data_IF_849562469401
#
_entry.id   IF_849562469401
#
_cell.length_a   1.000
_cell.length_b   1.000
_cell.length_c   1.000
_cell.angle_alpha   90.00
_cell.angle_beta   90.00
_cell.angle_gamma   90.00
#
_symmetry.space_group_name_H-M   'P 1'
#
loop_
_entity.id
_entity.type
_entity.pdbx_description
1 polymer ?
#
# COMPACT_ATOMS: atom_id res chain seq x y z
N UNK A 1 68.16 -97.88 24.41
CA UNK A 1 68.15 -98.13 23.50
C UNK A 1 68.31 -97.36 22.68
N UNK A 2 69.75 -96.85 22.15
CA UNK A 2 69.36 -95.59 21.29
C UNK A 2 68.72 -96.22 20.02
N UNK A 3 67.50 -95.02 19.39
CA UNK A 3 67.27 -95.40 18.42
C UNK A 3 68.76 -94.87 17.25
N UNK A 4 68.55 -95.59 16.38
CA UNK A 4 69.44 -95.09 15.26
C UNK A 4 68.78 -94.27 14.47
N UNK A 5 69.35 -92.88 13.91
CA UNK A 5 68.74 -92.14 12.70
C UNK A 5 68.92 -92.39 11.49
N UNK A 6 67.60 -92.63 10.97
CA UNK A 6 67.78 -93.25 9.46
C UNK A 6 68.18 -91.81 8.78
N UNK A 7 69.39 -92.02 7.88
CA UNK A 7 69.79 -90.94 6.89
C UNK A 7 69.36 -91.64 5.67
N UNK A 8 68.13 -90.92 5.07
CA UNK A 8 67.94 -90.98 3.99
C UNK A 8 67.73 -89.80 3.17
N UNK A 9 68.70 -89.98 1.92
CA UNK A 9 68.70 -88.86 0.65
C UNK A 9 67.52 -88.62 -0.24
N UNK A 10 67.00 -89.39 -0.03
CA UNK A 10 65.67 -89.32 -0.92
C UNK A 10 64.60 -90.50 -0.58
N UNK A 11 63.08 -89.34 -0.30
CA UNK A 11 62.07 -90.62 -0.75
C UNK A 11 61.26 -90.65 -1.77
N UNK A 12 61.15 -91.67 -2.18
CA UNK A 12 60.65 -92.05 -3.70
C UNK A 12 58.93 -92.42 -3.73
N UNK A 13 58.57 -91.86 -4.17
CA UNK A 13 56.89 -92.86 -4.31
C UNK A 13 56.75 -93.15 -5.85
N UNK A 14 55.78 -93.79 -5.80
CA UNK A 14 55.59 -94.04 -7.28
C UNK A 14 55.37 -93.39 -8.27
N UNK A 15 55.24 -91.92 -7.95
CA UNK A 15 54.99 -90.90 -9.21
C UNK A 15 55.69 -89.74 -8.91
N UNK A 16 56.71 -89.95 -7.81
CA UNK A 16 57.36 -88.49 -7.66
C UNK A 16 58.97 -89.08 -6.33
N UNK A 17 59.66 -88.46 -6.66
CA UNK A 17 60.42 -88.38 -5.66
C UNK A 17 61.22 -86.85 -5.02
N UNK A 18 61.02 -86.83 -3.76
CA UNK A 18 61.70 -86.01 -3.00
C UNK A 18 62.86 -86.38 -2.33
N UNK A 19 63.90 -85.16 -2.63
CA UNK A 19 65.28 -85.17 -2.11
C UNK A 19 64.81 -84.78 -0.85
N UNK A 20 65.21 -85.08 0.37
CA UNK A 20 65.47 -84.65 1.49
C UNK A 20 65.84 -83.65 1.82
N UNK A 21 66.57 -82.68 1.41
CA UNK A 21 67.47 -81.77 1.27
C UNK A 21 66.20 -80.40 0.66
N UNK A 22 65.50 -80.90 -0.19
CA UNK A 22 64.86 -80.25 -1.02
C UNK A 22 62.98 -80.05 0.31
N UNK A 23 62.83 -80.87 1.10
CA UNK A 23 61.89 -81.35 2.45
C UNK A 23 62.51 -80.19 3.52
N UNK A 24 63.57 -80.58 3.54
CA UNK A 24 64.59 -79.16 4.81
C UNK A 24 64.07 -77.80 5.09
N UNK A 25 64.28 -77.73 2.85
CA UNK A 25 64.33 -76.59 2.72
C UNK A 25 62.92 -75.93 1.94
N UNK A 26 61.71 -76.63 2.28
CA UNK A 26 60.56 -76.44 1.99
C UNK A 26 59.78 -76.42 3.32
N UNK A 27 60.42 -76.78 4.24
CA UNK A 27 59.06 -77.16 5.49
C UNK A 27 59.49 -75.47 5.82
N UNK A 28 58.67 -74.47 5.97
CA UNK A 28 58.36 -73.47 6.28
C UNK A 28 58.64 -72.06 4.89
N UNK A 29 59.49 -72.43 4.16
CA UNK A 29 59.70 -71.53 3.11
C UNK A 29 58.13 -71.14 2.06
N UNK A 30 58.23 -69.87 2.31
CA UNK A 30 56.80 -69.69 1.08
C UNK A 30 58.16 -69.57 -0.29
N UNK A 31 57.65 -70.22 -1.92
CA UNK A 31 58.08 -70.23 -2.71
C UNK A 31 58.41 -68.74 -3.58
N UNK A 32 59.85 -68.91 -3.63
CA UNK A 32 60.27 -67.25 -4.44
C UNK A 32 59.52 -66.88 -5.52
N UNK A 33 58.64 -67.75 -5.99
CA UNK A 33 57.87 -67.31 -7.38
C UNK A 33 56.47 -66.16 -7.05
N UNK A 34 56.06 -66.65 -5.80
CA UNK A 34 54.79 -66.12 -5.21
C UNK A 34 55.33 -64.58 -4.59
N UNK A 35 54.36 -63.48 -5.42
CA UNK A 35 54.67 -62.47 -5.56
C UNK A 35 53.23 -62.04 -3.78
N UNK A 36 53.63 -61.03 -3.84
CA UNK A 36 52.13 -60.03 -2.59
C UNK A 36 52.27 -58.69 -3.82
N UNK A 37 51.16 -59.21 -3.98
CA UNK A 37 51.12 -57.48 -5.18
C UNK A 37 50.35 -56.13 -4.13
N UNK A 38 51.11 -55.21 -4.20
CA UNK A 38 50.26 -54.16 -3.71
C UNK A 38 49.36 -53.49 -4.57
N UNK A 39 48.00 -53.81 -4.09
CA UNK A 39 47.00 -53.04 -4.92
C UNK A 39 46.81 -51.56 -4.79
N UNK A 40 46.12 -50.75 -5.40
CA UNK A 40 45.84 -49.56 -5.39
C UNK A 40 46.06 -48.85 -3.88
N UNK A 41 46.43 -47.45 -3.26
CA UNK A 41 46.75 -46.67 -2.29
C UNK A 41 47.74 -47.67 -1.58
N UNK A 42 49.22 -48.89 -1.88
CA UNK A 42 49.75 -49.24 -1.41
C UNK A 42 51.04 -49.82 -2.53
N UNK A 43 52.40 -49.37 -1.57
CA UNK A 43 53.08 -49.81 -2.00
C UNK A 43 54.00 -50.65 -1.38
N UNK A 44 55.09 -51.35 -2.51
CA UNK A 44 55.84 -52.47 -1.63
C UNK A 44 55.69 -53.64 -1.87
N UNK A 45 54.66 -53.91 -2.49
CA UNK A 45 54.66 -55.27 -3.18
C UNK A 45 56.08 -55.57 -3.81
N UNK A 46 56.08 -57.29 -4.46
CA UNK A 46 57.04 -58.18 -5.19
C UNK A 46 57.06 -59.47 -4.50
N UNK A 47 58.31 -59.78 -5.20
CA UNK A 47 58.21 -61.71 -5.26
C UNK A 47 58.83 -61.53 -3.11
N UNK A 48 58.27 -62.75 -3.08
CA UNK A 48 58.81 -63.21 -1.52
C UNK A 48 60.38 -63.76 -1.44
N UNK A 49 61.28 -63.20 -1.97
CA UNK A 49 62.66 -63.71 -2.25
C UNK A 49 62.87 -63.07 -0.81
N UNK A 50 62.73 -62.06 -0.38
CA UNK A 50 62.91 -61.12 1.08
C UNK A 50 61.63 -60.71 1.64
N UNK A 51 61.91 -60.26 2.97
CA UNK A 51 60.47 -59.83 3.83
C UNK A 51 60.18 -58.63 2.89
N UNK A 52 58.58 -58.39 2.37
CA UNK A 52 58.24 -57.12 2.17
C UNK A 52 57.12 -56.77 3.08
N UNK A 53 57.46 -55.31 2.79
CA UNK A 53 56.95 -54.34 3.69
C UNK A 53 55.66 -53.24 3.06
N UNK A 54 54.45 -53.93 2.97
CA UNK A 54 53.83 -52.79 2.29
C UNK A 54 53.12 -51.60 3.47
N UNK A 55 53.20 -50.48 2.63
CA UNK A 55 52.87 -49.62 3.33
C UNK A 55 52.20 -49.02 2.84
N UNK A 56 51.13 -47.73 3.17
CA UNK A 56 50.11 -47.40 2.49
C UNK A 56 50.68 -45.83 1.73
N UNK A 57 49.87 -45.72 0.76
CA UNK A 57 50.72 -44.21 0.03
C UNK A 57 49.31 -43.40 0.43
N UNK A 58 50.20 -42.91 1.04
CA UNK A 58 48.87 -41.68 1.71
C UNK A 58 49.35 -40.45 1.25
N UNK A 59 48.41 -39.72 -0.04
CA UNK A 59 48.67 -38.31 -0.31
C UNK A 59 49.16 -37.13 0.84
N UNK A 60 50.02 -36.54 0.25
CA UNK A 60 50.82 -35.00 0.44
C UNK A 60 49.36 -34.37 0.63
N UNK A 61 49.82 -33.19 1.48
CA UNK A 61 48.98 -32.08 1.56
C UNK A 61 48.50 -31.44 0.46
N UNK A 62 49.17 -31.07 -0.30
CA UNK A 62 49.08 -30.66 -1.94
C UNK A 62 48.19 -31.51 -2.62
N UNK A 63 48.39 -32.93 -2.44
CA UNK A 63 47.65 -33.43 -3.57
C UNK A 63 46.01 -33.89 -2.59
N UNK A 64 46.10 -33.61 -1.67
CA UNK A 64 45.27 -33.92 -0.54
C UNK A 64 43.63 -32.27 -0.91
N UNK A 65 43.87 -31.43 -0.98
CA UNK A 65 44.10 -30.16 -1.24
C UNK A 65 43.49 -29.91 -3.35
N UNK A 66 44.54 -30.43 -3.54
CA UNK A 66 44.04 -30.46 -5.04
C UNK A 66 42.96 -31.39 -5.29
N UNK A 67 42.40 -32.72 -4.45
CA UNK A 67 41.46 -33.39 -5.22
C UNK A 67 41.67 -34.45 -6.32
N UNK A 68 43.08 -34.34 -7.04
CA UNK A 68 42.82 -34.67 -7.93
C UNK A 68 43.03 -36.23 -7.96
N UNK A 69 43.90 -36.43 -7.50
CA UNK A 69 44.55 -38.27 -6.97
C UNK A 69 43.75 -39.15 -6.87
N UNK A 70 43.25 -40.27 -7.24
CA UNK A 70 42.41 -41.04 -7.25
C UNK A 70 43.16 -42.13 -6.59
N UNK A 71 44.23 -42.53 -7.15
CA UNK A 71 45.24 -43.66 -6.24
C UNK A 71 45.66 -43.78 -4.80
N UNK A 72 45.79 -42.73 -4.19
CA UNK A 72 46.31 -42.89 -2.94
C UNK A 72 45.31 -42.48 -1.67
N UNK A 73 45.77 -42.93 -0.88
CA UNK A 73 44.89 -43.01 0.49
C UNK A 73 44.66 -41.74 1.16
N UNK A 74 43.64 -41.32 1.69
CA UNK A 74 43.43 -40.26 2.84
C UNK A 74 43.76 -40.37 3.96
N UNK A 75 44.27 -39.89 5.14
CA UNK A 75 43.77 -39.53 6.10
C UNK A 75 43.30 -38.59 6.92
N UNK A 76 43.13 -38.99 8.02
CA UNK A 76 42.16 -37.59 8.64
C UNK A 76 42.22 -36.53 8.65
N UNK A 77 44.02 -36.54 9.02
CA UNK A 77 44.24 -34.78 8.89
C UNK A 77 44.15 -34.75 7.71
N UNK A 78 44.67 -35.17 6.32
CA UNK A 78 44.66 -35.16 4.90
C UNK A 78 43.07 -34.47 4.57
N UNK A 79 42.38 -35.12 5.08
CA UNK A 79 40.64 -34.68 4.58
C UNK A 79 40.64 -33.16 5.73
N UNK A 80 40.53 -33.25 6.62
CA UNK A 80 40.67 -32.03 7.26
C UNK A 80 41.07 -30.97 6.18
N UNK A 81 42.74 -31.27 5.99
CA UNK A 81 43.23 -30.28 5.20
C UNK A 81 42.40 -29.54 4.02
N UNK A 82 41.92 -30.65 3.09
CA UNK A 82 41.00 -30.95 2.05
C UNK A 82 39.82 -29.70 2.30
N UNK A 83 39.22 -30.34 3.59
CA UNK A 83 38.13 -29.74 3.44
C UNK A 83 38.07 -28.08 3.58
N UNK A 84 39.18 -27.86 4.26
CA UNK A 84 39.45 -26.37 4.75
C UNK A 84 40.05 -25.70 3.68
N UNK A 85 40.36 -26.22 2.66
CA UNK A 85 40.78 -25.50 1.58
C UNK A 85 39.65 -25.98 0.61
N UNK A 86 39.13 -26.79 0.25
CA UNK A 86 37.89 -27.02 -0.56
C UNK A 86 36.44 -25.98 -0.53
N UNK A 87 36.57 -26.16 0.72
CA UNK A 87 34.84 -25.77 1.42
C UNK A 87 35.65 -24.72 2.54
N UNK A 88 35.95 -23.82 1.73
CA UNK A 88 36.50 -22.35 2.82
C UNK A 88 35.23 -21.87 3.74
N UNK A 89 35.28 -21.54 5.25
CA UNK A 89 34.47 -20.83 5.80
C UNK A 89 33.53 -19.73 5.05
N UNK A 90 32.20 -19.87 5.55
CA UNK A 90 31.70 -18.70 4.34
C UNK A 90 31.99 -17.41 4.73
N UNK A 91 32.25 -16.53 3.75
CA UNK A 91 32.42 -14.78 3.96
C UNK A 91 31.00 -14.27 3.94
N UNK A 92 31.09 -13.64 5.02
CA UNK A 92 29.82 -13.05 5.42
C UNK A 92 30.60 -10.85 4.71
N UNK A 93 29.53 -10.30 4.08
CA UNK A 93 29.73 -9.63 3.87
C UNK A 93 29.70 -8.14 5.13
N UNK A 94 30.32 -7.56 5.00
CA UNK A 94 30.81 -6.26 6.06
C UNK A 94 29.35 -5.42 5.87
N UNK A 95 29.13 -4.68 6.81
CA UNK A 95 28.16 -3.37 7.13
C UNK A 95 27.95 -2.80 5.73
N UNK A 96 29.16 -2.20 5.54
CA UNK A 96 29.34 -1.17 4.08
C UNK A 96 29.07 -1.91 3.11
N UNK A 97 29.76 -3.06 2.96
CA UNK A 97 29.46 -4.33 1.80
C UNK A 97 27.52 -4.16 0.85
N UNK A 98 27.12 -4.69 2.58
CA UNK A 98 25.62 -5.40 2.79
C UNK A 98 24.77 -4.14 2.19
N UNK A 99 25.32 -2.86 2.99
CA UNK A 99 24.01 -1.52 2.61
C UNK A 99 24.46 -1.10 1.08
N UNK A 100 25.82 -1.08 0.89
CA UNK A 100 25.81 -0.88 -0.64
C UNK A 100 24.99 -1.98 -2.11
N UNK A 101 24.87 -3.28 -1.41
CA UNK A 101 23.64 -3.92 -2.10
C UNK A 101 24.34 -4.61 -3.33
N UNK A 102 26.02 -4.09 -3.56
CA UNK A 102 26.88 -4.72 -4.68
C UNK A 102 27.60 -5.86 -5.17
N UNK A 103 27.40 -6.64 -3.91
CA UNK A 103 28.54 -7.98 -3.48
C UNK A 103 27.41 -9.03 -3.64
N UNK A 104 27.78 -9.87 -4.78
CA UNK A 104 27.52 -10.83 -4.92
C UNK A 104 27.98 -12.71 -4.48
N UNK A 105 29.09 -12.33 -3.87
CA UNK A 105 30.03 -13.43 -3.68
C UNK A 105 29.82 -13.61 -2.31
N UNK A 106 29.20 -13.25 -1.39
CA UNK A 106 29.47 -13.15 0.42
C UNK A 106 28.03 -13.34 0.67
N UNK A 107 28.05 -13.72 1.74
CA UNK A 107 26.90 -14.74 2.66
C UNK A 107 26.16 -13.46 4.18
N UNK A 108 25.38 -12.72 3.75
CA UNK A 108 24.84 -12.33 4.49
C UNK A 108 23.98 -12.98 5.62
N UNK A 109 24.41 -12.64 7.10
CA UNK A 109 24.33 -12.74 8.22
C UNK A 109 22.84 -12.06 8.35
N UNK A 110 21.93 -12.42 9.10
CA UNK A 110 20.82 -11.62 9.51
C UNK A 110 21.45 -10.33 10.43
N UNK A 111 21.94 -10.07 11.17
CA UNK A 111 22.53 -8.61 11.39
C UNK A 111 22.74 -7.72 10.37
N UNK A 112 23.69 -8.04 9.29
CA UNK A 112 24.12 -7.29 7.89
C UNK A 112 22.54 -7.38 7.10
N UNK A 113 22.04 -8.37 7.29
CA UNK A 113 20.56 -8.06 6.62
C UNK A 113 19.95 -7.20 6.83
N UNK A 114 19.50 -7.01 8.85
CA UNK A 114 19.03 -6.01 8.93
C UNK A 114 19.62 -4.20 8.97
N UNK A 115 20.77 -4.21 9.08
CA UNK A 115 21.42 -3.02 8.96
C UNK A 115 21.20 -2.76 7.13
N UNK A 116 21.16 -3.49 6.36
CA UNK A 116 21.63 -2.78 5.08
C UNK A 116 19.97 -2.92 4.88
N UNK A 117 19.07 -3.50 5.80
CA UNK A 117 17.28 -3.11 5.42
C UNK A 117 16.85 -1.96 6.08
N UNK A 118 17.75 -1.10 7.40
CA UNK A 118 18.25 -0.11 7.58
C UNK A 118 18.48 0.67 7.19
N UNK A 119 19.39 0.90 6.56
CA UNK A 119 20.40 1.92 5.57
C UNK A 119 19.56 2.04 4.15
N UNK A 120 18.87 1.51 3.91
CA UNK A 120 17.94 1.55 2.43
C UNK A 120 16.73 1.69 3.05
N UNK A 121 16.49 1.85 4.75
CA UNK A 121 15.21 2.27 4.68
C UNK A 121 15.41 3.65 5.08
N UNK A 122 17.09 3.96 5.26
CA UNK A 122 17.47 5.65 5.46
C UNK A 122 17.91 6.49 4.09
N UNK A 123 18.54 5.41 3.05
CA UNK A 123 19.02 5.71 1.90
C UNK A 123 18.21 5.67 0.52
N UNK A 124 16.55 5.92 0.61
CA UNK A 124 15.79 5.93 -0.23
C UNK A 124 15.29 5.04 -1.17
N UNK A 125 15.69 3.95 -0.73
CA UNK A 125 15.07 2.53 -2.03
C UNK A 125 13.81 2.03 -0.78
N UNK A 126 12.81 1.96 -1.33
CA UNK A 126 11.45 1.29 -1.19
C UNK A 126 10.80 1.38 0.04
N UNK A 127 10.68 2.48 0.64
CA UNK A 127 9.35 2.73 1.79
C UNK A 127 9.09 3.50 1.34
N UNK A 128 8.13 3.78 0.19
CA UNK A 128 7.63 4.39 -0.46
C UNK A 128 6.42 5.75 0.46
N UNK A 129 5.59 4.99 1.25
CA UNK A 129 5.26 5.74 2.30
C UNK A 129 4.82 4.66 3.84
N UNK A 130 5.46 5.60 4.83
CA UNK A 130 5.14 4.49 6.22
C UNK A 130 5.02 5.75 6.81
N UNK A 131 3.53 5.12 7.92
CA UNK A 131 3.65 6.37 8.86
C UNK A 131 4.00 5.57 10.47
N UNK A 132 4.18 6.77 11.58
CA UNK A 132 4.29 6.07 12.09
C UNK A 132 3.76 5.08 13.11
N UNK A 133 4.25 4.29 13.73
CA UNK A 133 3.52 3.02 14.21
C UNK A 133 1.83 3.49 14.91
N UNK A 134 1.93 4.24 15.37
CA UNK A 134 0.12 4.65 16.07
C UNK A 134 -0.37 6.18 16.05
N UNK A 135 -0.07 6.66 14.22
CA UNK A 135 -0.03 7.59 14.15
C UNK A 135 -1.60 7.42 12.91
N UNK A 136 -2.86 8.01 13.57
CA UNK A 136 -4.20 7.81 12.69
C UNK A 136 -4.05 9.02 12.34
N UNK A 137 -4.66 8.77 11.18
CA UNK A 137 -5.32 9.98 10.55
C UNK A 137 -4.12 11.14 9.30
N UNK A 138 -4.39 11.82 8.53
CA UNK A 138 -2.95 12.58 7.58
C UNK A 138 -1.58 12.61 7.89
N UNK A 139 -0.49 12.04 7.49
CA UNK A 139 0.65 12.49 7.66
C UNK A 139 0.71 14.17 7.73
N UNK A 140 -0.03 14.86 6.85
CA UNK A 140 -0.24 16.19 7.86
C UNK A 140 -0.68 16.79 8.86
N UNK A 141 -0.50 17.61 9.65
CA UNK A 141 -1.50 18.34 10.96
C UNK A 141 -1.04 19.78 10.68
N UNK A 142 -2.47 20.39 11.20
CA UNK A 142 -2.50 21.48 11.81
C UNK A 142 -1.76 22.36 12.47
N UNK A 143 -0.63 23.22 12.51
CA UNK A 143 -0.09 23.74 13.63
C UNK A 143 -0.64 25.32 13.96
N UNK A 144 -0.87 26.00 12.81
CA UNK A 144 -1.78 27.24 13.12
C UNK A 144 -2.88 27.19 12.02
N UNK A 145 -3.51 28.43 12.08
CA UNK A 145 -4.10 28.99 11.39
C UNK A 145 -4.34 28.94 9.66
N UNK A 146 -2.66 29.08 9.09
CA UNK A 146 -2.26 28.90 7.96
C UNK A 146 -1.27 28.45 7.51
N UNK A 147 -0.65 27.36 9.06
CA UNK A 147 0.44 26.68 8.62
C UNK A 147 -0.05 25.06 8.94
N UNK A 148 1.02 24.25 8.45
CA UNK A 148 1.38 22.76 8.34
C UNK A 148 2.40 21.94 8.58
N UNK A 149 2.95 21.18 9.62
CA UNK A 149 3.98 20.11 9.21
C UNK A 149 3.31 18.76 8.85
N UNK A 150 4.47 17.75 8.59
CA UNK A 150 4.62 16.47 8.41
C UNK A 150 4.95 16.05 10.06
N UNK A 151 4.31 15.14 10.15
CA UNK A 151 4.56 14.23 11.62
C UNK A 151 6.05 13.53 11.71
N UNK A 152 6.74 13.83 12.53
CA UNK A 152 7.83 13.32 12.73
C UNK A 152 7.88 11.33 12.38
N UNK A 153 9.33 10.79 11.90
CA UNK A 153 8.99 9.20 11.18
C UNK A 153 8.07 9.12 10.56
N UNK A 154 7.58 9.56 9.79
CA UNK A 154 6.52 9.56 8.74
C UNK A 154 8.16 9.20 7.67
N UNK A 155 7.87 8.58 6.06
CA UNK A 155 8.36 8.54 5.15
C UNK A 155 6.87 8.46 4.33
N UNK A 156 7.34 9.38 3.30
CA UNK A 156 6.69 10.25 2.31
C UNK A 156 7.26 9.80 0.94
N UNK A 157 6.47 9.39 0.25
CA UNK A 157 7.27 8.94 -1.42
C UNK A 157 9.08 8.73 -1.06
N UNK A 158 9.06 7.55 -0.56
CA UNK A 158 10.81 7.93 -0.27
C UNK A 158 11.30 8.51 0.78
N UNK A 159 11.13 9.52 1.43
CA UNK A 159 11.96 10.45 1.92
C UNK A 159 11.46 10.47 3.17
N UNK A 160 12.48 10.35 4.35
CA UNK A 160 12.24 9.90 5.85
C UNK A 160 12.27 11.68 6.46
N UNK A 161 11.51 11.56 7.21
CA UNK A 161 11.16 12.98 7.95
C UNK A 161 11.25 12.84 9.38
N UNK A 162 12.69 12.43 9.69
CA UNK A 162 13.04 12.31 11.34
C UNK A 162 12.57 13.11 12.32
N UNK A 163 12.35 13.95 12.12
CA UNK A 163 11.30 15.17 12.57
C UNK A 163 10.32 16.25 12.34
N UNK A 164 9.64 16.44 13.14
CA UNK A 164 7.85 16.93 12.40
C UNK A 164 8.63 18.38 11.66
N UNK A 165 8.63 18.04 10.58
CA UNK A 165 8.65 19.36 9.46
C UNK A 165 7.73 20.00 8.73
N UNK A 166 8.03 21.21 8.77
CA UNK A 166 6.80 22.63 8.28
C UNK A 166 6.83 22.31 6.99
N UNK A 167 5.94 22.80 6.35
CA UNK A 167 5.08 22.76 4.94
C UNK A 167 5.33 24.26 4.36
N UNK A 168 6.80 24.36 3.08
CA UNK A 168 6.64 25.86 2.99
C UNK A 168 5.15 26.29 2.46
N UNK A 169 4.32 27.57 3.25
CA UNK A 169 3.04 27.55 3.07
C UNK A 169 2.90 28.68 1.92
N UNK A 170 1.97 28.70 0.96
CA UNK A 170 1.92 30.18 0.22
C UNK A 170 1.07 31.38 0.64
N UNK A 171 0.49 32.49 0.36
CA UNK A 171 -0.51 33.39 0.75
C UNK A 171 -1.62 32.09 0.25
N UNK A 172 -2.43 32.37 1.47
CA UNK A 172 -3.87 31.55 1.46
C UNK A 172 -5.28 33.04 0.42
N UNK A 173 -6.22 31.87 -0.56
CA UNK A 173 -7.09 32.25 -0.81
C UNK A 173 -8.19 31.75 -0.28
N UNK A 174 -9.24 32.63 -0.13
CA UNK A 174 -10.69 31.73 0.72
C UNK A 174 -11.03 30.71 -0.21
N UNK A 175 -11.74 29.79 0.31
CA UNK A 175 -12.40 28.48 -0.69
C UNK A 175 -11.92 27.66 -1.84
N UNK A 176 -10.15 27.66 -1.53
CA UNK A 176 -9.24 27.36 -2.23
C UNK A 176 -8.85 26.13 -1.70
N UNK A 177 -8.28 24.80 -2.38
CA UNK A 177 -7.95 23.79 -2.10
C UNK A 177 -6.34 24.33 -2.78
N UNK A 178 -5.37 23.60 -1.81
CA UNK A 178 -3.85 23.70 -1.96
C UNK A 178 -3.06 22.42 -2.23
N UNK A 179 -2.10 21.83 -2.92
CA UNK A 179 -1.69 20.86 -3.00
C UNK A 179 -0.50 20.61 -2.17
N UNK A 180 0.23 19.80 -1.46
CA UNK A 180 1.41 19.65 -0.87
C UNK A 180 2.22 19.05 -1.63
N UNK A 181 3.38 19.66 -2.36
CA UNK A 181 4.06 18.82 -3.37
C UNK A 181 5.54 18.79 -2.85
N UNK A 182 6.23 17.63 -3.20
CA UNK A 182 7.77 17.22 -2.31
C UNK A 182 8.57 17.51 -3.58
N UNK A 183 9.84 18.00 -3.14
CA UNK A 183 10.85 18.13 -3.82
C UNK A 183 11.43 16.62 -4.10
N UNK A 184 11.97 15.72 -5.36
CA UNK A 184 12.34 14.89 -5.20
C UNK A 184 14.10 14.24 -4.59
N UNK A 185 14.36 15.54 -4.30
CA UNK A 185 16.00 15.33 -4.12
C UNK A 185 16.51 16.21 -2.50
N UNK A 186 15.44 16.79 -2.20
CA UNK A 186 15.57 17.25 -0.91
C UNK A 186 14.71 16.94 0.57
N UNK A 187 13.44 16.75 -0.29
CA UNK A 187 12.74 16.38 0.20
C UNK A 187 11.52 17.41 1.10
N UNK A 188 11.73 18.52 0.39
CA UNK A 188 10.94 20.09 1.42
C UNK A 188 9.89 20.16 0.31
N UNK A 189 8.87 20.37 1.35
CA UNK A 189 7.61 20.22 1.61
C UNK A 189 7.20 21.62 1.26
N UNK A 190 5.73 21.99 -0.19
CA UNK A 190 5.53 23.36 -0.46
C UNK A 190 4.51 22.85 -1.10
N UNK A 191 3.60 23.55 -0.30
CA UNK A 191 1.95 24.34 -0.56
C UNK A 191 1.82 25.50 -1.56
N UNK A 192 0.91 25.18 -2.67
CA UNK A 192 0.68 25.36 -3.82
C UNK A 192 -0.79 25.02 -4.38
N UNK A 193 -1.46 26.46 -5.12
CA UNK A 193 -2.86 26.20 -5.74
C UNK A 193 -2.72 25.21 -6.82
N UNK A 194 -1.29 25.29 -7.34
CA UNK A 194 -1.47 24.12 -8.69
C UNK A 194 -1.47 22.99 -8.07
N UNK A 195 -2.34 21.88 -8.78
CA UNK A 195 -2.43 20.76 -9.30
C UNK A 195 -1.36 20.13 -10.24
N UNK A 196 -1.21 21.14 -11.03
CA UNK A 196 -0.59 21.15 -11.89
C UNK A 196 0.58 21.11 -12.40
N UNK A 197 1.07 21.71 -11.94
CA UNK A 197 2.92 22.42 -11.79
C UNK A 197 3.15 22.49 -10.70
N UNK A 198 4.24 22.11 -10.30
CA UNK A 198 5.12 22.34 -9.19
C UNK A 198 5.61 23.64 -8.95
N UNK A 199 5.65 24.21 -7.97
CA UNK A 199 6.38 25.54 -7.47
C UNK A 199 7.63 25.65 -7.29
N UNK A 200 7.93 26.86 -6.83
CA UNK A 200 9.38 26.97 -6.87
C UNK A 200 9.92 26.19 -5.05
N UNK A 201 11.27 25.91 -5.40
CA UNK A 201 11.57 25.00 -4.18
C UNK A 201 10.48 23.42 -4.35
N UNK A 202 10.18 22.95 -4.93
CA UNK A 202 9.31 21.27 -5.87
C UNK A 202 9.27 21.38 -6.81
N UNK A 203 10.59 22.06 -7.65
CA UNK A 203 10.72 21.87 -9.10
C UNK A 203 10.99 20.36 -9.46
N UNK A 204 10.34 19.53 -10.58
CA UNK A 204 10.56 18.14 -10.49
C UNK A 204 9.99 17.38 -9.71
N UNK A 205 8.94 17.97 -8.65
CA UNK A 205 7.97 17.23 -7.54
C UNK A 205 6.63 16.59 -7.59
N UNK A 206 6.56 15.66 -7.39
CA UNK A 206 5.17 15.28 -7.21
C UNK A 206 4.45 15.70 -5.88
N UNK A 207 3.06 15.57 -6.21
CA UNK A 207 2.17 16.27 -5.03
C UNK A 207 1.94 14.89 -4.28
N UNK A 208 2.08 15.09 -2.98
CA UNK A 208 1.99 13.92 -1.64
C UNK A 208 1.23 14.30 -0.74
N UNK A 209 0.14 15.35 -0.83
CA UNK A 209 -1.07 15.37 0.07
C UNK A 209 -1.67 17.17 -0.13
N UNK A 210 -2.84 17.20 0.23
CA UNK A 210 -3.06 18.50 0.40
C UNK A 210 -3.99 19.18 0.98
N UNK A 211 -4.88 20.10 1.25
CA UNK A 211 -6.07 20.64 2.40
C UNK A 211 -7.20 22.11 1.46
N UNK A 212 -7.66 21.95 1.99
CA UNK A 212 -8.81 23.12 1.83
C UNK A 212 -8.81 24.22 2.79
N UNK A 213 -8.30 25.50 2.08
CA UNK A 213 -8.87 26.97 3.17
C UNK A 213 -9.48 27.64 3.24
N UNK A 214 -10.53 27.84 4.02
CA UNK A 214 -12.05 27.97 4.14
C UNK A 214 -12.22 29.61 5.05
N UNK A 215 -13.13 30.53 4.57
CA UNK A 215 -13.43 31.90 4.50
C UNK A 215 -13.49 32.10 6.00
N UNK A 216 -13.56 31.28 6.82
CA UNK A 216 -13.50 31.90 8.43
C UNK A 216 -13.55 30.65 9.07
N UNK A 217 -13.91 30.53 10.55
CA UNK A 217 -13.33 29.40 11.27
C UNK A 217 -14.63 28.69 11.24
N UNK A 218 -14.47 27.05 11.86
CA UNK A 218 -15.57 26.50 11.89
C UNK A 218 -16.67 26.77 12.93
N UNK A 219 -18.29 26.22 13.62
CA UNK A 219 -18.51 26.12 14.38
C UNK A 219 -17.75 25.36 15.65
N UNK A 220 -17.64 25.72 16.93
CA UNK A 220 -16.55 25.04 18.00
C UNK A 220 -18.07 24.20 18.75
N UNK A 221 -19.33 25.30 18.65
CA UNK A 221 -20.38 24.65 19.95
C UNK A 221 -21.23 23.67 19.28
N UNK A 222 -21.72 22.61 19.61
CA UNK A 222 -23.14 22.18 19.36
C UNK A 222 -24.15 23.07 18.79
N UNK A 223 -25.40 22.92 17.37
CA UNK A 223 -26.44 23.68 17.10
C UNK A 223 -26.11 25.13 17.31
N UNK A 224 -24.55 24.94 16.57
CA UNK A 224 -24.28 26.76 16.70
C UNK A 224 -24.66 27.28 14.82
N UNK A 225 -23.44 26.28 13.97
CA UNK A 225 -24.18 26.58 12.32
C UNK A 225 -23.25 27.37 12.19
N UNK A 226 -23.05 28.69 12.83
CA UNK A 226 -22.41 30.09 12.34
C UNK A 226 -20.73 30.54 12.32
N UNK A 227 -20.71 30.33 11.12
CA UNK A 227 -19.34 30.29 11.20
C UNK A 227 -18.47 31.19 11.65
N UNK A 228 -17.53 31.39 12.60
CA UNK A 228 -16.99 32.18 13.55
C UNK A 228 -15.57 32.02 13.58
N UNK A 229 -15.03 33.09 13.18
CA UNK A 229 -13.45 33.48 13.85
C UNK A 229 -12.32 33.97 12.47
N UNK A 230 -11.06 33.96 12.24
CA UNK A 230 -10.57 33.97 10.68
C UNK A 230 -10.61 33.19 9.91
N UNK A 231 -10.45 33.40 8.71
CA UNK A 231 -9.90 32.13 7.70
C UNK A 231 -8.68 31.06 8.32
N UNK A 232 -8.90 29.84 8.02
CA UNK A 232 -8.22 28.82 8.84
C UNK A 232 -7.89 27.49 7.41
N UNK A 233 -6.66 26.77 7.16
CA UNK A 233 -7.00 25.74 7.23
C UNK A 233 -7.71 24.74 7.62
N UNK A 234 -8.61 24.01 7.16
CA UNK A 234 -9.46 23.01 7.35
C UNK A 234 -8.90 22.02 8.13
N UNK A 235 -8.66 21.26 9.37
CA UNK A 235 -8.31 20.15 9.28
C UNK A 235 -8.49 18.97 9.07
N UNK A 236 -9.90 18.72 9.06
CA UNK A 236 -10.27 17.32 8.27
C UNK A 236 -10.25 17.52 7.15
N UNK A 237 -10.00 18.00 5.98
CA UNK A 237 -9.11 18.46 4.38
C UNK A 237 -8.41 17.71 4.28
N UNK A 238 -7.36 17.36 5.69
CA UNK A 238 -5.72 17.43 5.33
C UNK A 238 -5.77 15.90 4.73
N UNK A 239 -5.45 15.65 3.75
CA UNK A 239 -4.86 14.52 2.96
C UNK A 239 -3.39 13.98 2.62
N UNK A 240 -3.16 12.46 2.40
CA UNK A 240 -1.80 12.15 2.16
C UNK A 240 -1.92 11.40 1.13
N UNK A 241 -0.74 10.62 0.66
CA UNK A 241 -0.78 9.30 -0.29
C UNK A 241 -1.61 8.10 0.41
N UNK A 242 -1.48 8.14 1.75
CA UNK A 242 -2.42 6.74 2.38
C UNK A 242 -3.39 7.01 3.39
N UNK A 243 -3.87 8.68 3.17
CA UNK A 243 -4.71 8.63 3.87
C UNK A 243 -5.28 9.75 3.01
N UNK A 244 -6.63 9.44 2.85
CA UNK A 244 -7.20 10.36 1.61
C UNK A 244 -8.34 9.47 0.61
N UNK A 245 -9.61 10.14 0.80
CA UNK A 245 -10.84 9.50 0.14
C UNK A 245 -10.75 8.32 -1.46
N UNK A 246 -11.62 7.69 -1.36
CA UNK A 246 -11.25 6.18 -2.36
C UNK A 246 -12.24 6.94 -3.56
N UNK A 247 -11.33 7.90 -3.76
CA UNK A 247 -11.84 8.56 -5.38
C UNK A 247 -10.55 9.20 -6.26
N UNK A 248 -11.04 9.68 -7.15
CA UNK A 248 -9.51 9.85 -7.81
C UNK A 248 -8.97 11.50 -7.12
N UNK A 249 -10.18 12.00 -7.27
CA UNK A 249 -9.40 13.80 -6.62
C UNK A 249 -10.07 14.03 -5.39
N UNK A 250 -9.09 14.02 -4.37
CA UNK A 250 -9.37 14.26 -3.32
C UNK A 250 -9.80 15.69 -2.29
N UNK A 251 -10.24 16.91 -3.38
CA UNK A 251 -10.25 17.90 -3.13
C UNK A 251 -11.65 18.02 -2.51
N UNK A 252 -11.70 19.15 -2.13
CA UNK A 252 -12.97 19.63 -1.71
C UNK A 252 -13.87 18.73 -0.56
N UNK A 253 -13.05 17.89 -0.15
CA UNK A 253 -13.38 16.90 0.93
C UNK A 253 -12.83 17.01 2.31
N UNK A 254 -14.56 16.78 3.55
CA UNK A 254 -13.41 16.33 4.73
C UNK A 254 -13.89 14.79 5.14
N UNK A 255 -12.44 14.79 5.80
CA UNK A 255 -12.99 13.26 6.52
C UNK A 255 -13.66 13.37 7.82
N UNK A 256 -14.30 12.67 7.93
CA UNK A 256 -15.38 12.70 9.18
C UNK A 256 -14.87 11.65 9.97
N UNK A 257 -14.91 11.62 11.60
CA UNK A 257 -14.12 10.81 12.56
C UNK A 257 -14.45 9.22 12.08
N UNK A 258 -14.07 8.27 11.47
CA UNK A 258 -14.36 7.08 11.49
C UNK A 258 -14.74 6.44 10.37
N UNK A 259 -13.80 7.05 9.03
CA UNK A 259 -13.60 6.36 8.13
C UNK A 259 -14.32 6.60 6.62
N UNK A 260 -14.81 7.82 6.47
CA UNK A 260 -15.52 7.89 5.59
C UNK A 260 -15.03 9.79 5.05
N UNK A 261 -15.51 10.28 3.58
CA UNK A 261 -15.28 11.33 3.44
C UNK A 261 -16.49 11.97 2.93
N UNK A 262 -16.59 13.32 2.93
CA UNK A 262 -17.90 14.08 2.51
C UNK A 262 -17.49 15.29 1.98
N UNK A 263 -17.94 15.86 0.77
CA UNK A 263 -17.99 17.43 0.20
C UNK A 263 -18.12 18.10 1.28
N UNK A 264 -17.46 18.94 0.58
CA UNK A 264 -17.45 20.37 1.92
C UNK A 264 -18.68 21.26 1.49
N UNK A 265 -19.11 20.99 0.19
CA UNK A 265 -20.17 21.95 -0.70
C UNK A 265 -21.32 21.11 -1.27
N UNK A 266 -21.84 21.65 -1.97
CA UNK A 266 -23.37 21.01 -2.59
C UNK A 266 -22.99 21.19 -4.05
N UNK A 267 -23.53 19.96 -4.88
CA UNK A 267 -23.25 20.00 -5.99
C UNK A 267 -23.40 21.21 -6.97
N UNK A 268 -22.52 21.63 -8.06
CA UNK A 268 -22.73 22.80 -8.39
C UNK A 268 -23.43 21.86 -9.88
N UNK A 269 -23.97 22.79 -10.58
CA UNK A 269 -24.62 23.01 -11.52
C UNK A 269 -23.92 22.35 -12.77
N UNK A 270 -23.02 23.64 -13.07
CA UNK A 270 -21.81 23.24 -14.15
C UNK A 270 -20.78 22.26 -13.53
N UNK A 271 -20.56 21.70 -12.71
CA UNK A 271 -19.91 20.65 -12.25
C UNK A 271 -19.69 19.43 -13.28
N UNK A 272 -18.44 19.05 -13.86
CA UNK A 272 -18.34 18.22 -14.87
C UNK A 272 -16.97 17.03 -14.71
N UNK A 273 -17.54 15.86 -15.05
CA UNK A 273 -16.45 14.80 -14.90
C UNK A 273 -16.01 14.42 -16.32
N UNK A 274 -15.05 15.20 -17.03
CA UNK A 274 -14.79 15.10 -18.30
C UNK A 274 -13.90 13.52 -18.85
N UNK A 275 -13.70 13.17 -20.00
CA UNK A 275 -13.33 12.00 -20.26
C UNK A 275 -11.76 11.82 -19.85
N UNK A 276 -11.08 12.92 -19.61
CA UNK A 276 -9.85 13.04 -18.63
C UNK A 276 -10.20 13.05 -17.47
N UNK A 277 -9.56 13.16 -15.94
CA UNK A 277 -9.84 13.36 -14.99
C UNK A 277 -9.63 14.71 -14.89
N UNK A 278 -9.78 15.78 -15.41
CA UNK A 278 -9.52 16.92 -14.93
C UNK A 278 -10.65 17.58 -14.37
N UNK A 279 -10.48 17.33 -13.11
CA UNK A 279 -11.22 17.87 -11.57
C UNK A 279 -11.10 19.22 -11.66
N UNK A 280 -12.50 18.81 -12.22
CA UNK A 280 -13.16 20.46 -11.68
C UNK A 280 -13.85 19.82 -10.53
N UNK A 281 -13.57 19.73 -9.10
CA UNK A 281 -14.56 19.63 -8.03
C UNK A 281 -16.24 19.75 -8.03
N UNK A 282 -16.46 18.03 -8.04
CA UNK A 282 -17.65 18.28 -7.33
C UNK A 282 -18.36 19.44 -7.34
N UNK A 283 -17.88 20.64 -6.59
CA UNK A 283 -18.98 21.78 -6.00
C UNK A 283 -17.49 23.02 -5.88
N UNK A 284 -17.65 24.17 -5.80
CA UNK A 284 -17.63 25.16 -4.93
C UNK A 284 -17.95 25.90 -4.92
N UNK A 285 -17.84 27.09 -3.84
CA UNK A 285 -18.32 28.41 -3.72
C UNK A 285 -18.37 29.44 -4.96
N UNK A 286 -19.60 29.43 -4.57
CA UNK A 286 -20.50 30.66 -5.87
C UNK A 286 -20.68 30.02 -7.36
N UNK A 287 -20.69 29.06 -7.52
CA UNK A 287 -21.12 28.00 -8.38
C UNK A 287 -23.22 28.15 -7.67
N UNK A 288 -23.97 28.17 -9.18
CA UNK A 288 -25.36 27.69 -9.30
C UNK A 288 -25.16 26.52 -8.46
N UNK A 289 -26.17 25.81 -7.40
CA UNK A 289 -26.23 24.47 -7.01
C UNK A 289 -27.47 24.04 -7.60
N UNK A 290 -26.63 22.50 -7.97
CA UNK A 290 -27.28 21.41 -9.21
C UNK A 290 -28.51 21.44 -7.97
N UNK A 291 -29.73 21.12 -8.81
CA UNK A 291 -31.53 21.37 -8.13
C UNK A 291 -32.03 20.68 -9.08
N UNK A 292 -33.52 20.75 -9.19
CA UNK A 292 -34.42 20.49 -10.30
C UNK A 292 -34.49 21.61 -10.90
N UNK A 293 -34.53 22.75 -10.84
CA UNK A 293 -34.41 23.97 -11.58
C UNK A 293 -33.34 24.09 -12.52
N UNK A 294 -31.81 23.87 -11.97
CA UNK A 294 -30.67 24.16 -12.20
C UNK A 294 -30.18 22.37 -12.54
N UNK A 295 -30.05 21.69 -13.37
CA UNK A 295 -29.93 20.24 -13.44
C UNK A 295 -28.35 20.22 -13.49
N UNK A 296 -27.50 19.01 -13.06
CA UNK A 296 -25.84 19.33 -13.37
C UNK A 296 -25.45 18.55 -14.79
N UNK A 297 -24.58 19.02 -15.21
CA UNK A 297 -24.17 18.50 -16.55
C UNK A 297 -23.91 16.99 -16.77
N UNK A 298 -24.73 16.53 -17.76
CA UNK A 298 -24.27 14.88 -18.39
C UNK A 298 -22.98 14.83 -18.42
N UNK A 299 -22.10 13.74 -17.00
CA UNK A 299 -21.07 13.71 -17.46
C UNK A 299 -20.74 12.47 -18.54
N UNK A 300 -19.34 12.66 -19.08
CA UNK A 300 -18.92 12.28 -20.27
C UNK A 300 -19.05 10.72 -20.30
N UNK A 301 -18.79 9.99 -19.43
CA UNK A 301 -18.90 8.50 -19.10
C UNK A 301 -21.12 8.04 -19.80
N UNK A 302 -21.65 9.15 -19.50
CA UNK A 302 -22.68 9.01 -19.30
C UNK A 302 -23.28 9.78 -20.74
N UNK A 303 -22.22 9.95 -21.82
CA UNK A 303 -22.51 10.45 -23.14
C UNK A 303 -22.60 12.33 -23.04
N UNK A 304 -22.00 12.91 -22.14
CA UNK A 304 -22.25 14.48 -22.16
C UNK A 304 -20.68 14.88 -22.85
N UNK A 305 -20.78 16.18 -23.11
CA UNK A 305 -20.04 17.00 -23.95
C UNK A 305 -19.12 18.00 -23.06
N UNK A 306 -19.46 18.48 -21.75
CA UNK A 306 -19.34 19.60 -20.74
C UNK A 306 -20.27 20.48 -21.21
N UNK A 307 -21.00 20.54 -21.68
CA UNK A 307 -22.12 21.66 -21.82
C UNK A 307 -23.55 21.39 -21.46
N UNK A 308 -24.14 20.00 -21.80
CA UNK A 308 -25.39 19.38 -22.12
C UNK A 308 -25.88 19.11 -20.59
N UNK A 309 -26.22 19.60 -20.06
CA UNK A 309 -27.15 19.77 -18.68
C UNK A 309 -28.20 18.22 -18.52
N UNK A 310 -28.43 17.42 -17.38
CA UNK A 310 -29.72 16.91 -17.46
C UNK A 310 -30.74 16.77 -17.65
N UNK A 311 -32.32 16.79 -18.22
CA UNK A 311 -33.14 17.41 -17.89
C UNK A 311 -33.89 17.91 -16.95
N UNK A 312 -32.98 17.20 -15.81
CA UNK A 312 -33.95 17.30 -14.09
C UNK A 312 -32.94 16.43 -13.22
N UNK A 313 -33.39 17.03 -12.09
CA UNK A 313 -32.40 16.66 -10.74
C UNK A 313 -33.04 15.75 -10.16
N UNK A 314 -33.23 14.82 -10.66
CA UNK A 314 -33.61 12.95 -9.71
C UNK A 314 -32.52 12.96 -9.24
N UNK A 315 -32.79 11.62 -8.39
CA UNK A 315 -32.13 10.66 -7.72
C UNK A 315 -30.90 9.92 -8.22
N UNK A 316 -31.54 9.71 -9.55
CA UNK A 316 -30.20 8.56 -10.70
C UNK A 316 -29.44 9.95 -11.23
N UNK A 317 -30.09 10.93 -11.79
CA UNK A 317 -29.14 12.00 -12.07
C UNK A 317 -27.84 12.28 -11.29
N UNK A 318 -28.06 12.61 -9.70
CA UNK A 318 -26.82 12.82 -8.78
C UNK A 318 -26.37 11.56 -8.39
N UNK A 319 -26.72 10.38 -8.79
CA UNK A 319 -26.56 9.12 -8.43
C UNK A 319 -25.23 9.08 -9.69
N UNK A 320 -25.30 9.25 -10.92
CA UNK A 320 -24.52 9.33 -11.88
C UNK A 320 -23.37 9.87 -12.10
N UNK A 321 -23.96 11.49 -11.55
CA UNK A 321 -22.81 12.46 -11.77
C UNK A 321 -21.78 12.05 -10.35
N UNK A 322 -22.58 11.49 -9.14
CA UNK A 322 -21.28 11.06 -7.45
C UNK A 322 -20.75 9.92 -8.70
N UNK A 323 -21.07 8.88 -9.02
CA UNK A 323 -20.16 7.66 -9.63
C UNK A 323 -19.24 8.32 -10.73
N UNK A 324 -19.62 9.39 -11.17
CA UNK A 324 -18.42 9.99 -12.62
C UNK A 324 -17.67 10.46 -11.68
N UNK A 325 -17.23 10.67 -10.36
CA UNK A 325 -16.21 11.32 -9.72
C UNK A 325 -15.66 10.59 -9.02
N UNK A 326 -16.32 9.34 -8.97
CA UNK A 326 -15.60 7.91 -8.28
C UNK A 326 -16.32 8.34 -6.37
N UNK A 327 -17.61 8.73 -6.69
CA UNK A 327 -18.05 9.20 -5.45
C UNK A 327 -19.72 8.13 -4.97
N UNK A 328 -20.17 8.62 -4.25
CA UNK A 328 -21.40 8.01 -4.20
C UNK A 328 -22.72 9.44 -3.14
N UNK A 329 -24.08 9.45 -3.08
CA UNK A 329 -24.47 9.64 -2.44
C UNK A 329 -24.54 8.89 -1.16
N UNK A 330 -25.03 10.64 0.07
CA UNK A 330 -24.72 10.22 1.23
C UNK A 330 -25.43 9.24 1.92
N UNK A 331 -24.79 8.24 3.65
CA UNK A 331 -25.92 7.38 3.59
C UNK A 331 -26.41 8.02 5.07
N UNK A 332 -27.85 7.96 5.21
CA UNK A 332 -27.78 8.93 6.51
C UNK A 332 -27.57 8.79 7.66
N UNK A 333 -26.62 7.97 8.17
CA UNK A 333 -25.69 8.36 9.33
C UNK A 333 -24.61 8.76 8.88
N UNK A 334 -24.42 8.84 7.85
CA UNK A 334 -23.01 9.63 7.40
C UNK A 334 -23.53 11.06 7.05
N UNK A 335 -24.45 11.11 6.65
CA UNK A 335 -24.73 12.79 7.20
C UNK A 335 -24.81 12.98 7.89
N UNK A 336 -25.77 12.62 9.25
CA UNK A 336 -25.63 12.95 10.36
C UNK A 336 -24.60 12.98 11.13
N UNK A 337 -23.41 12.08 11.24
CA UNK A 337 -22.11 12.42 11.54
C UNK A 337 -21.86 13.67 10.99
N UNK A 338 -21.36 13.59 9.75
CA UNK A 338 -20.89 14.92 9.27
C UNK A 338 -21.80 16.44 9.49
N UNK A 339 -23.24 16.30 8.94
CA UNK A 339 -23.76 17.45 9.79
C UNK A 339 -23.94 17.92 10.26
N UNK A 340 -23.28 17.14 11.91
CA UNK A 340 -23.09 17.69 13.18
C UNK A 340 -22.49 19.09 13.65
N UNK A 341 -23.15 19.73 14.59
CA UNK A 341 -22.43 21.09 14.80
C UNK A 341 -22.92 22.22 13.58
N UNK A 342 -23.81 21.86 12.88
CA UNK A 342 -25.14 22.52 11.71
C UNK A 342 -25.59 23.36 12.75
N UNK A 343 -26.56 24.27 11.80
CA UNK A 343 -27.46 24.71 12.68
C UNK A 343 -28.60 23.59 12.77
N UNK A 344 -29.22 23.25 13.53
CA UNK A 344 -30.68 22.16 13.95
C UNK A 344 -31.72 23.50 14.21
N UNK A 345 -33.10 22.55 14.43
CA UNK A 345 -34.20 23.19 14.58
C UNK A 345 -34.57 24.54 13.87
N UNK A 346 -33.85 25.05 12.72
CA UNK A 346 -33.90 26.19 11.91
C UNK A 346 -33.77 25.45 10.41
N UNK A 347 -34.14 26.86 9.47
CA UNK A 347 -33.68 27.17 8.05
C UNK A 347 -33.37 27.99 7.48
N UNK A 348 -33.06 28.49 6.65
CA UNK A 348 -32.18 29.45 6.01
C UNK A 348 -33.33 30.37 5.48
N UNK A 349 -34.47 30.19 5.02
CA UNK A 349 -36.20 30.79 5.10
C UNK A 349 -36.59 31.14 3.51
N UNK A 350 -35.27 31.09 2.38
CA UNK A 350 -34.78 31.05 1.32
C UNK A 350 -33.87 30.71 0.44
N UNK A 351 -34.36 30.54 -0.70
CA UNK A 351 -33.43 30.09 -2.08
C UNK A 351 -32.39 30.44 -1.77
N UNK A 352 -30.83 30.09 -1.32
CA UNK A 352 -29.51 30.45 -1.72
C UNK A 352 -29.14 30.86 -2.85
N UNK A 353 -29.77 30.26 -4.32
CA UNK A 353 -29.08 29.89 -5.16
C UNK A 353 -27.83 29.09 -5.67
N UNK A 354 -26.83 29.77 -4.99
CA UNK A 354 -25.82 29.47 -5.22
C UNK A 354 -25.29 28.76 -4.20
N UNK A 355 -23.66 28.19 -4.26
CA UNK A 355 -23.00 27.64 -3.11
C UNK A 355 -22.50 28.57 -2.43
N UNK A 356 -22.65 28.66 -0.72
CA UNK A 356 -22.08 29.65 0.15
C UNK A 356 -21.51 28.93 1.20
N UNK A 357 -20.41 29.86 2.13
CA UNK A 357 -20.16 29.86 3.34
C UNK A 357 -21.06 30.35 4.40
N UNK A 358 -22.27 28.92 4.45
CA UNK A 358 -23.26 29.45 5.60
C UNK A 358 -23.31 27.87 6.34
N UNK A 359 -24.32 27.95 7.27
CA UNK A 359 -24.67 26.99 8.09
C UNK A 359 -23.83 25.51 8.08
N UNK A 360 -22.73 25.77 8.54
CA UNK A 360 -21.30 25.43 8.66
C UNK A 360 -21.24 23.91 9.64
N UNK A 361 -21.38 22.88 9.16
CA UNK A 361 -20.80 21.79 10.31
C UNK A 361 -19.57 22.16 10.85
N UNK A 362 -19.40 21.64 12.59
CA UNK A 362 -18.29 21.40 12.94
C UNK A 362 -17.09 20.42 12.30
N UNK A 363 -17.15 19.63 10.78
CA UNK A 363 -16.54 19.41 10.26
C UNK A 363 -16.19 19.75 8.55
N UNK A 364 -16.48 21.37 8.94
CA UNK A 364 -16.56 22.21 7.72
C UNK A 364 -17.90 21.70 6.17
N UNK A 365 -18.64 21.16 6.48
CA UNK A 365 -19.55 21.03 5.57
C UNK A 365 -20.41 23.05 5.57
N UNK A 366 -20.39 23.26 4.47
CA UNK A 366 -20.73 24.40 4.37
C UNK A 366 -22.85 24.16 3.69
N UNK A 367 -23.71 25.00 3.87
CA UNK A 367 -24.88 24.61 3.49
C UNK A 367 -25.47 22.80 4.31
N UNK A 368 -25.06 22.94 5.43
CA UNK A 368 -25.22 21.43 5.64
C UNK A 368 -26.75 20.80 6.03
N UNK A 369 -27.36 21.64 6.68
CA UNK A 369 -28.58 21.97 6.92
C UNK A 369 -29.57 23.02 6.78
N UNK A 370 -31.15 22.83 6.80
CA UNK A 370 -31.68 23.61 6.46
C UNK A 370 -31.66 24.85 5.24
N UNK A 371 -31.09 24.39 4.01
CA UNK A 371 -30.87 24.87 2.85
C UNK A 371 -31.52 24.39 1.69
N UNK A 372 -31.34 22.99 1.26
CA UNK A 372 -31.50 21.83 0.51
C UNK A 372 -31.58 20.94 1.12
N UNK A 373 -32.91 20.13 0.61
CA UNK A 373 -33.26 18.43 0.65
C UNK A 373 -31.87 18.04 0.10
N UNK A 374 -31.26 17.11 0.67
CA UNK A 374 -29.85 16.53 -0.10
C UNK A 374 -30.24 14.77 -0.44
N UNK A 375 -30.46 14.61 -1.57
CA UNK A 375 -30.36 13.51 -1.77
C UNK A 375 -29.29 12.62 -0.72
N UNK A 376 -30.06 10.95 -0.61
CA UNK A 376 -29.06 10.17 0.51
C UNK A 376 -29.30 8.69 -0.53
N UNK A 377 -28.60 7.90 -0.29
CA UNK A 377 -28.34 6.71 -0.98
C UNK A 377 -29.57 5.68 -0.82
N UNK A 378 -30.51 5.67 0.48
CA UNK A 378 -30.78 4.85 0.58
C UNK A 378 -32.49 5.13 -0.09
N UNK A 379 -33.20 3.91 -0.16
CA UNK A 379 -34.06 3.74 -0.68
C UNK A 379 -34.95 2.88 0.09
N UNK A 380 -36.62 3.01 -0.09
CA UNK A 380 -37.49 2.33 0.41
C UNK A 380 -38.68 1.81 0.27
N UNK A 381 -39.37 1.08 0.08
CA UNK A 381 -41.23 0.51 0.10
C UNK A 381 -41.83 1.47 0.27
N UNK A 382 -42.87 2.04 -0.17
CA UNK A 382 -43.87 2.50 0.56
C UNK A 382 -45.55 2.06 0.62
N UNK A 383 -44.93 0.82 0.56
CA UNK A 383 -46.17 0.17 0.41
C UNK A 383 -46.97 -0.30 -0.93
N UNK A 384 -48.23 -1.11 -0.83
CA UNK A 384 -49.18 -1.01 -2.11
C UNK A 384 -49.91 0.33 -2.83
N UNK A 385 -50.48 0.46 -3.71
CA UNK A 385 -50.16 -0.72 -4.91
C UNK A 385 -48.72 -1.05 -5.93
N UNK A 386 -48.82 -2.07 -5.67
CA UNK A 386 -47.35 -2.88 -6.86
C UNK A 386 -47.76 -2.53 -8.62
N UNK A 387 -47.10 -1.72 -9.46
CA UNK A 387 -47.33 -1.45 -10.97
C UNK A 387 -46.13 -1.12 -11.23
N UNK A 388 -45.62 -1.14 -12.62
CA UNK A 388 -44.56 -0.36 -13.21
C UNK A 388 -44.60 0.95 -13.60
N UNK A 389 -43.71 1.90 -13.20
CA UNK A 389 -43.05 3.01 -13.81
C UNK A 389 -43.42 3.35 -15.29
N UNK A 390 -43.63 4.53 -15.61
CA UNK A 390 -43.72 4.90 -16.67
C UNK A 390 -42.06 4.95 -16.77
N UNK A 391 -42.18 5.29 -18.50
CA UNK A 391 -40.65 4.94 -18.49
C UNK A 391 -40.06 6.49 -19.15
N UNK A 392 -40.93 7.47 -18.56
CA UNK A 392 -40.26 9.16 -18.33
C UNK A 392 -40.42 9.54 -17.13
N UNK A 393 -39.91 8.29 -15.91
CA UNK A 393 -40.04 8.32 -14.29
C UNK A 393 -38.11 8.13 -14.24
N UNK A 394 -37.93 6.82 -15.31
CA UNK A 394 -36.53 6.64 -15.15
C UNK A 394 -35.75 6.86 -16.57
N UNK A 395 -36.31 8.12 -16.73
CA UNK A 395 -35.59 8.50 -18.24
C UNK A 395 -35.65 7.50 -19.48
N UNK A 396 -36.58 6.89 -19.58
CA UNK A 396 -36.54 5.63 -20.64
C UNK A 396 -35.41 4.17 -20.54
N UNK A 397 -34.83 4.46 -19.18
CA UNK A 397 -33.77 3.31 -19.12
C UNK A 397 -34.70 2.14 -18.58
N UNK A 398 -35.27 1.52 -18.96
CA UNK A 398 -35.85 0.29 -18.24
C UNK A 398 -37.26 1.02 -17.15
N UNK A 399 -37.76 0.15 -16.37
CA UNK A 399 -38.73 0.50 -15.59
C UNK A 399 -38.84 -0.12 -14.16
N UNK A 400 -39.54 0.43 -13.32
CA UNK A 400 -39.28 -0.21 -11.81
C UNK A 400 -40.81 -1.16 -11.48
N UNK A 401 -40.71 -2.28 -11.49
CA UNK A 401 -41.96 -3.33 -10.74
C UNK A 401 -41.67 -2.94 -9.39
N UNK A 402 -43.02 -2.65 -8.83
CA UNK A 402 -42.75 -2.72 -7.20
C UNK A 402 -43.89 -1.89 -6.44
N UNK A 403 -44.08 -2.04 -5.08
CA UNK A 403 -44.56 -0.89 -4.34
C UNK A 403 -43.91 0.40 -4.73
N UNK A 404 -44.48 1.17 -4.52
CA UNK A 404 -43.75 3.00 -4.75
C UNK A 404 -42.77 2.82 -4.14
N UNK A 405 -41.46 3.35 -4.69
CA UNK A 405 -40.71 3.44 -3.81
C UNK A 405 -40.36 4.94 -3.92
N UNK A 406 -39.55 5.41 -2.84
CA UNK A 406 -38.74 6.19 -2.41
C UNK A 406 -37.33 6.17 -2.01
N UNK A 407 -36.73 7.72 -2.12
CA UNK A 407 -35.53 8.09 -1.88
C UNK A 407 -35.33 8.92 -0.57
N UNK A 408 -34.26 8.59 0.24
CA UNK A 408 -34.22 9.54 1.41
C UNK A 408 -34.11 10.72 0.79
N UNK A 409 -34.28 11.69 1.62
CA UNK A 409 -34.10 13.46 1.42
C UNK A 409 -33.26 13.49 2.94
N UNK A 410 -32.25 14.08 2.92
CA UNK A 410 -31.25 14.79 4.25
C UNK A 410 -31.54 16.35 4.31
N UNK A 411 -31.40 16.64 5.62
CA UNK A 411 -30.83 17.90 6.12
C UNK A 411 -32.02 18.67 6.26
N UNK A 412 -32.73 18.97 5.18
CA UNK A 412 -34.15 20.12 5.48
C UNK A 412 -34.00 21.01 4.32
N UNK A 413 -35.00 21.55 4.03
CA UNK A 413 -34.74 22.56 2.93
C UNK A 413 -34.67 24.09 3.45
N UNK A 414 -34.89 25.11 2.53
CA UNK A 414 -34.85 26.57 3.15
C UNK A 414 -36.31 27.21 3.86
N UNK A 415 -37.52 26.96 3.81
CA UNK A 415 -39.28 25.90 4.14
C UNK A 415 -39.33 25.35 5.33
N UNK A 416 -38.19 24.38 5.53
CA UNK A 416 -38.73 23.38 7.06
C UNK A 416 -38.81 23.78 8.28
N UNK A 417 -37.92 24.88 8.32
CA UNK A 417 -37.75 25.74 9.57
C UNK A 417 -37.83 24.44 10.90
N UNK A 418 -38.37 24.50 11.76
CA UNK A 418 -37.95 23.50 13.37
C UNK A 418 -37.50 22.19 12.72
N UNK A 419 -37.81 22.17 11.78
CA UNK A 419 -37.92 19.81 11.08
C UNK A 419 -36.48 20.26 10.10
N UNK A 420 -36.02 21.26 10.19
CA UNK A 420 -34.47 20.99 9.82
C UNK A 420 -33.46 20.89 10.67
N UNK A 421 -32.01 19.95 10.41
CA UNK A 421 -30.90 19.70 11.20
C UNK A 421 -30.24 18.59 10.51
N UNK A 422 -29.22 18.36 11.21
CA UNK A 422 -28.62 17.49 11.03
C UNK A 422 -28.44 15.55 10.96
N UNK A 423 -29.89 15.23 11.60
CA UNK A 423 -30.75 13.89 11.87
C UNK A 423 -32.20 14.11 10.92
N UNK A 424 -31.67 15.22 10.23
CA UNK A 424 -33.48 15.20 9.54
C UNK A 424 -33.37 14.07 7.96
N UNK A 425 -34.82 13.82 7.92
CA UNK A 425 -34.43 12.72 7.18
C UNK A 425 -35.79 12.58 6.74
N UNK A 426 -36.39 12.45 5.35
CA UNK A 426 -37.48 12.81 4.62
C UNK A 426 -37.69 11.74 4.02
N UNK A 427 -38.59 10.95 3.56
CA UNK A 427 -39.29 9.20 2.94
C UNK A 427 -40.20 9.62 2.28
N UNK A 428 -40.42 10.60 1.71
CA UNK A 428 -41.69 10.79 1.33
C UNK A 428 -41.77 11.42 -0.91
N UNK A 429 -40.39 11.03 -1.12
CA UNK A 429 -40.05 11.49 -2.69
C UNK A 429 -39.45 10.38 -3.30
N UNK A 430 -40.19 10.07 -4.60
CA UNK A 430 -39.58 8.96 -5.65
C UNK A 430 -38.17 9.07 -6.03
N UNK A 431 -37.55 8.36 -6.48
CA UNK A 431 -36.45 8.48 -6.82
C UNK A 431 -36.17 9.50 -8.32
N UNK A 432 -37.34 9.44 -8.92
CA UNK A 432 -37.78 10.24 -10.11
C UNK A 432 -38.11 11.65 -9.88
N UNK A 433 -38.57 11.90 -8.99
CA UNK A 433 -38.96 13.51 -8.19
C UNK A 433 -37.77 14.45 -8.84
N UNK A 434 -37.99 15.78 -9.19
CA UNK A 434 -37.11 16.35 -9.31
C UNK A 434 -37.97 17.94 -9.01
N UNK A 435 -36.98 18.61 -7.90
CA UNK A 435 -37.86 20.33 -7.21
C UNK A 435 -36.66 21.14 -7.26
N UNK A 436 -37.15 22.28 -7.57
CA UNK A 436 -35.71 23.38 -7.24
C UNK A 436 -35.00 23.51 -5.04
N UNK A 437 -35.76 22.65 -4.52
CA UNK A 437 -35.31 22.81 -3.54
C UNK A 437 -34.99 21.05 -3.22
N UNK A 438 -33.95 20.35 -4.33
CA UNK A 438 -33.20 18.90 -4.02
C UNK A 438 -31.87 19.11 -4.74
N UNK A 439 -31.26 18.74 -4.71
CA UNK A 439 -29.96 18.78 -4.66
C UNK A 439 -29.02 17.60 -3.96
N UNK A 440 -28.10 17.65 -3.98
CA UNK A 440 -26.93 16.61 -3.17
C UNK A 440 -25.78 17.54 -2.88
N UNK A 441 -25.01 16.08 -2.23
CA UNK A 441 -23.52 16.40 -2.10
C UNK A 441 -22.74 14.85 -1.83
N UNK A 442 -21.66 14.75 -2.08
CA UNK A 442 -21.29 13.34 -2.13
C UNK A 442 -20.67 12.92 -1.08
N UNK A 443 -20.61 11.51 -1.13
CA UNK A 443 -19.31 10.57 -0.12
C UNK A 443 -18.43 10.14 -0.94
N UNK A 444 -17.37 9.75 -0.19
CA UNK A 444 -16.45 8.52 -1.18
C UNK A 444 -15.90 8.00 0.68
N UNK A 445 -15.89 6.49 0.18
CA UNK A 445 -14.79 5.47 1.41
C UNK A 445 -13.55 6.38 1.47
N UNK A 446 -12.84 5.70 2.97
CA UNK A 446 -11.80 5.83 2.66
C UNK A 446 -10.58 5.07 2.17
N UNK A 447 -9.51 5.93 1.29
CA UNK A 447 -8.72 4.54 0.70
C UNK A 447 -8.23 3.51 2.01
N UNK A 448 -8.17 2.49 1.52
CA UNK A 448 -7.61 1.22 2.11
C UNK A 448 -6.58 0.76 1.25
N UNK A 449 -5.28 0.65 1.45
CA UNK A 449 -4.39 0.17 1.25
C UNK A 449 -3.96 -0.61 1.17
N UNK A 450 -3.92 -1.97 0.81
CA UNK A 450 -4.10 -3.11 0.91
C UNK A 450 -2.83 -3.53 1.30
#
# INVERSE_FOLDING_TARGET
>A
MAYGKVKADSIESSTQTLNVDDLATTAGTVPSGRQVAAGTGLTGGGDLSANRTLSADVASQAEAEAGTDASKLMTPQRTAQAIAVLSPPPVYASQAEAEAGTVTDKVMSPLRTAEAIAALATGGAVLYNRRPALHRGSLFYKTAATTISIVAGAVLNGHLYAAATAVTMPSHTNNTDYAIWQNPTTGALVGDASFTTAPAGATGGSIVGGYHYIPSGRPTAVNNGSPTGAAEILEFSLWDLTWRPACPDPRGMACIEGGFWMDLYLCGATSYAGSTFSAVPSSRIGLTIADGSSPPLVPAQYGGNGSTAYATGKWFTFTEVAASFGKRLPRWQEFSAAAFGAPEASSRGSDPGTVQWERVSKFGLAQATGVLWQWGQETCSAGAPSGWTSGTETDSRGQVYGPETRAVRLGGNWGDAANSGSRCARWSSAPWDSYDNFGARFAAGHLVLG
#
